data_IF_509926848406
#
_entry.id   IF_509926848406
#
_cell.length_a   1.000
_cell.length_b   1.000
_cell.length_c   1.000
_cell.angle_alpha   90.00
_cell.angle_beta   90.00
_cell.angle_gamma   90.00
#
_symmetry.space_group_name_H-M   'P 1'
#
loop_
_entity.id
_entity.type
_entity.pdbx_description
1 polymer ?
#
# COMPACT_ATOMS: atom_id res chain seq x y z
N UNK A 1 -1.18 3.79 21.37
CA UNK A 1 -0.60 3.84 20.28
C UNK A 1 -0.37 2.32 19.63
N UNK A 2 -1.14 1.79 18.69
CA UNK A 2 -0.90 0.62 17.76
C UNK A 2 0.12 1.19 16.87
N UNK A 3 1.44 0.96 17.10
CA UNK A 3 2.43 1.20 16.19
C UNK A 3 1.98 -0.03 15.07
N UNK A 4 1.17 0.04 13.90
CA UNK A 4 1.26 -0.52 12.69
C UNK A 4 2.62 -0.52 11.64
N UNK A 5 3.19 -1.59 11.73
CA UNK A 5 4.56 -1.84 10.71
C UNK A 5 4.24 -1.19 9.49
N UNK A 6 4.62 -0.69 8.46
CA UNK A 6 4.44 0.10 7.53
C UNK A 6 5.95 -0.41 6.12
N UNK A 7 5.60 -1.31 5.56
CA UNK A 7 6.51 -2.12 5.15
C UNK A 7 7.02 -1.48 3.69
N UNK A 8 8.22 -0.88 3.58
CA UNK A 8 8.76 -0.10 2.60
C UNK A 8 9.03 -1.23 1.10
N UNK A 9 9.50 -0.78 0.08
CA UNK A 9 9.34 -1.53 -1.37
C UNK A 9 9.76 -2.66 -1.27
N UNK A 10 11.32 -2.73 -0.41
CA UNK A 10 11.77 -3.57 -0.42
C UNK A 10 12.00 -5.30 0.02
N UNK A 11 10.95 -4.58 1.10
CA UNK A 11 9.65 -5.79 2.35
C UNK A 11 8.92 -6.67 1.61
N UNK A 12 8.65 -6.81 0.81
CA UNK A 12 7.64 -7.53 -0.28
C UNK A 12 7.56 -9.60 -0.04
N UNK A 13 8.63 -9.46 0.40
CA UNK A 13 8.56 -11.14 0.78
C UNK A 13 7.55 -11.41 2.37
N UNK A 14 7.89 -10.30 3.00
CA UNK A 14 7.40 -10.10 4.37
C UNK A 14 6.12 -9.79 4.25
N UNK A 15 5.45 -8.77 3.26
CA UNK A 15 4.24 -8.22 3.04
C UNK A 15 3.21 -9.47 2.21
N UNK A 16 3.51 -10.62 1.56
CA UNK A 16 3.34 -11.49 1.22
C UNK A 16 3.12 -12.49 2.33
N UNK A 17 3.87 -12.36 3.14
CA UNK A 17 3.97 -13.53 4.33
C UNK A 17 2.68 -12.96 5.14
N UNK A 18 2.50 -11.83 5.38
CA UNK A 18 1.75 -10.98 6.36
C UNK A 18 0.52 -11.33 5.59
N UNK A 19 -0.12 -11.12 4.73
CA UNK A 19 -1.37 -11.29 3.73
C UNK A 19 -1.93 -12.70 4.04
N UNK A 20 -1.07 -14.31 3.66
CA UNK A 20 -0.93 -15.53 3.68
C UNK A 20 -1.14 -15.77 5.48
N UNK A 21 -0.62 -14.94 6.54
CA UNK A 21 -1.28 -15.28 7.87
C UNK A 21 -2.63 -14.74 7.92
N UNK A 22 -3.71 -13.89 7.30
CA UNK A 22 -4.76 -13.45 7.41
C UNK A 22 -4.64 -11.90 7.62
N UNK A 23 -3.28 -11.48 7.71
CA UNK A 23 -3.24 -9.59 8.21
C UNK A 23 -3.28 -9.06 6.68
N UNK A 24 -3.56 -7.49 6.91
CA UNK A 24 -3.48 -6.79 6.41
C UNK A 24 -2.28 -5.76 6.36
N UNK A 25 -1.39 -6.05 5.76
CA UNK A 25 0.16 -4.83 5.87
C UNK A 25 -0.12 -3.86 5.23
N UNK A 26 0.58 -2.90 5.80
CA UNK A 26 0.69 -1.37 5.30
C UNK A 26 1.88 -1.25 4.51
N UNK A 27 1.53 -0.66 3.42
CA UNK A 27 2.83 0.25 2.47
C UNK A 27 3.12 1.20 2.26
N UNK A 28 3.94 1.86 2.75
CA UNK A 28 4.78 2.89 2.16
C UNK A 28 5.25 3.43 0.82
N UNK A 29 4.71 3.96 -0.03
CA UNK A 29 5.57 4.32 -1.34
C UNK A 29 5.44 5.85 -1.69
N UNK A 30 5.94 6.12 -2.25
CA UNK A 30 6.33 7.62 -2.72
C UNK A 30 5.72 7.94 -3.75
N UNK A 31 5.05 7.26 -4.77
CA UNK A 31 4.56 7.61 -5.86
C UNK A 31 3.65 6.53 -6.69
N UNK A 32 3.20 6.76 -7.83
CA UNK A 32 2.37 6.03 -8.66
C UNK A 32 3.16 5.29 -9.50
N UNK A 33 4.57 5.49 -10.20
CA UNK A 33 5.25 4.68 -10.34
C UNK A 33 5.74 3.19 -9.34
N UNK A 34 6.16 3.93 -8.04
CA UNK A 34 6.63 3.04 -7.17
C UNK A 34 5.52 2.07 -7.15
N UNK A 35 4.21 2.60 -6.80
CA UNK A 35 2.83 2.03 -6.37
C UNK A 35 3.14 0.60 -7.30
N UNK A 36 3.11 1.03 -8.93
CA UNK A 36 2.99 0.00 -10.07
C UNK A 36 4.08 -1.20 -10.54
N UNK A 37 5.63 -0.51 -9.63
CA UNK A 37 6.40 -0.95 -9.60
C UNK A 37 6.63 -2.30 -8.13
N UNK A 38 5.74 -2.25 -6.91
CA UNK A 38 4.89 -3.17 -6.17
C UNK A 38 4.09 -3.74 -6.65
N UNK A 39 2.77 -3.60 -7.18
CA UNK A 39 2.01 -3.95 -7.82
C UNK A 39 2.56 -5.17 -8.71
N UNK A 40 3.65 -5.35 -9.54
CA UNK A 40 4.81 -5.95 -10.48
C UNK A 40 5.06 -6.74 -9.47
N UNK A 41 6.09 -6.74 -8.48
CA UNK A 41 6.87 -7.35 -7.57
C UNK A 41 6.07 -8.76 -6.82
N UNK A 42 4.61 -8.33 -6.60
CA UNK A 42 3.52 -8.64 -5.86
C UNK A 42 3.30 -9.86 -7.06
N UNK A 43 2.80 -9.29 -8.27
CA UNK A 43 2.31 -10.44 -9.45
C UNK A 43 3.78 -10.93 -9.41
N UNK A 44 4.67 -11.26 -9.84
CA UNK A 44 5.99 -12.15 -9.61
C UNK A 44 6.19 -13.16 -8.59
N UNK A 45 5.39 -12.67 -7.68
CA UNK A 45 5.05 -13.54 -6.11
C UNK A 45 3.12 -14.19 -6.23
N UNK A 46 3.07 -14.01 -7.36
CA UNK A 46 1.65 -14.82 -7.20
C UNK A 46 0.96 -13.94 -6.72
N UNK A 47 0.56 -12.88 -6.38
CA UNK A 47 -0.74 -12.26 -5.98
C UNK A 47 -0.65 -11.02 -6.85
N UNK A 48 -2.32 -11.07 -7.48
CA UNK A 48 -2.30 -10.73 -8.41
C UNK A 48 -3.65 -9.99 -7.97
N UNK A 49 -3.59 -8.04 -8.26
CA UNK A 49 -4.32 -7.08 -8.21
C UNK A 49 -5.82 -7.44 -9.40
N UNK A 50 -6.77 -7.30 -7.82
CA UNK A 50 -8.33 -7.86 -8.75
C UNK A 50 -8.73 -6.46 -9.11
N UNK A 51 -8.82 -5.91 -10.61
CA UNK A 51 -8.61 -5.21 -11.10
C UNK A 51 -10.55 -4.59 -11.55
N UNK A 52 -11.69 -5.84 -10.70
CA UNK A 52 -12.73 -4.99 -10.40
C UNK A 52 -13.11 -4.79 -9.33
N UNK A 53 -12.26 -5.18 -8.64
CA UNK A 53 -12.06 -4.52 -7.35
C UNK A 53 -11.36 -2.96 -6.88
N UNK A 54 -12.04 -1.40 -7.37
CA UNK A 54 -11.74 -0.20 -7.12
C UNK A 54 -10.95 -0.26 -5.93
N UNK A 55 -10.06 0.92 -5.78
CA UNK A 55 -9.35 0.74 -5.20
C UNK A 55 -10.18 1.67 -3.61
N UNK A 56 -9.89 1.41 -2.36
CA UNK A 56 -11.21 1.78 -1.39
C UNK A 56 -10.26 2.91 -0.56
N UNK A 57 -10.17 4.05 -0.61
CA UNK A 57 -10.32 5.24 -0.15
C UNK A 57 -10.76 5.64 1.04
N UNK A 58 -11.38 4.50 1.80
CA UNK A 58 -12.36 4.86 2.81
C UNK A 58 -12.07 3.80 3.62
N UNK A 59 -11.59 2.95 3.75
CA UNK A 59 -10.96 1.69 4.60
C UNK A 59 -10.57 1.94 6.22
N UNK A 60 -10.16 3.56 6.09
CA UNK A 60 -9.18 3.98 7.35
C UNK A 60 -10.20 5.16 7.53
N UNK A 61 -10.09 5.71 8.85
CA UNK A 61 -10.38 7.10 9.17
C UNK A 61 -9.30 7.99 9.03
N UNK A 62 -9.42 8.63 8.09
CA UNK A 62 -8.91 10.19 7.21
C UNK A 62 -8.29 10.74 8.38
N UNK A 63 -9.27 11.00 9.32
CA UNK A 63 -8.84 12.11 10.42
C UNK A 63 -7.67 11.54 11.57
N UNK A 64 -7.30 10.38 11.73
CA UNK A 64 -6.69 9.47 12.25
C UNK A 64 -5.71 9.03 11.50
N UNK A 65 -5.60 8.98 10.71
CA UNK A 65 -4.54 8.34 9.19
C UNK A 65 -4.70 9.27 8.07
N UNK A 66 -4.11 10.62 8.25
CA UNK A 66 -4.54 11.37 6.90
C UNK A 66 -3.08 10.80 5.93
N UNK A 67 -2.38 9.55 6.56
CA UNK A 67 -1.45 9.54 5.50
C UNK A 67 -2.04 7.96 4.66
N UNK A 68 -3.03 7.61 5.23
CA UNK A 68 -3.52 6.51 4.17
C UNK A 68 -4.07 7.13 3.50
N UNK A 69 -3.68 6.27 1.57
CA UNK A 69 -4.35 7.13 0.47
C UNK A 69 -5.61 5.43 -0.10
N UNK A 70 -5.25 4.56 0.25
CA UNK A 70 -6.06 3.78 -0.56
C UNK A 70 -5.92 2.13 0.48
N UNK A 71 -6.92 0.92 -0.15
CA UNK A 71 -6.92 -0.15 0.16
C UNK A 71 -6.86 -0.88 -1.27
N UNK A 72 -5.88 -1.46 -1.56
CA UNK A 72 -6.25 -2.34 -2.68
C UNK A 72 -6.43 -3.93 -2.39
N UNK A 73 -7.63 -4.48 -2.91
CA UNK A 73 -7.94 -5.90 -2.92
C UNK A 73 -6.39 -7.11 -4.07
N UNK A 74 -6.22 -7.72 -3.79
CA UNK A 74 -5.36 -9.31 -4.41
C UNK A 74 -5.96 -10.42 -4.20
N UNK A 75 -5.65 -11.12 -4.89
CA UNK A 75 -6.00 -12.74 -5.42
C UNK A 75 -4.86 -13.42 -5.41
N UNK A 76 -4.49 -14.56 -5.09
CA UNK A 76 -3.40 -15.22 -5.14
C UNK A 76 -3.86 -16.41 -6.31
N UNK A 77 -2.96 -16.58 -7.40
CA UNK A 77 -3.14 -17.05 -8.62
C UNK A 77 -2.70 -17.87 -8.54
N UNK A 78 -1.17 -18.11 -7.88
CA UNK A 78 -0.35 -19.46 -8.05
C UNK A 78 -1.39 -21.00 -7.22
N UNK A 79 -2.14 -20.72 -6.31
CA UNK A 79 -3.05 -21.72 -5.73
C UNK A 79 -4.07 -21.71 -6.37
N UNK A 80 -4.77 -22.19 -7.39
CA UNK A 80 -6.08 -22.44 -7.87
C UNK A 80 -7.59 -22.52 -6.80
N UNK A 81 -7.18 -23.13 -5.98
CA UNK A 81 -7.88 -23.34 -4.93
C UNK A 81 -8.09 -22.77 -3.71
N UNK A 82 -7.13 -21.30 -3.69
CA UNK A 82 -7.00 -20.21 -2.57
C UNK A 82 -7.80 -19.46 -3.69
N UNK A 83 -9.42 -19.06 -2.81
CA UNK A 83 -10.54 -18.31 -3.42
C UNK A 83 -10.26 -17.13 -2.17
N UNK A 84 -9.47 -16.90 -1.75
CA UNK A 84 -9.21 -15.79 -0.43
C UNK A 84 -9.00 -14.59 -0.96
N UNK A 85 -9.19 -13.70 -0.52
CA UNK A 85 -8.96 -12.13 -0.85
C UNK A 85 -8.22 -11.32 -0.03
N UNK A 86 -7.24 -10.93 -0.57
CA UNK A 86 -5.53 -10.28 0.47
C UNK A 86 -5.92 -8.93 0.28
N UNK A 87 -5.30 -7.53 1.25
CA UNK A 87 -5.81 -6.66 0.92
C UNK A 87 -4.18 -5.91 1.51
N UNK A 88 -3.82 -5.13 0.87
CA UNK A 88 -2.98 -3.77 1.27
C UNK A 88 -3.08 -2.64 1.62
N UNK A 89 -2.82 -2.16 2.67
CA UNK A 89 -2.92 -0.35 2.93
C UNK A 89 -2.24 0.20 2.58
N UNK A 90 -2.28 1.26 1.11
CA UNK A 90 -1.06 2.04 0.74
C UNK A 90 -1.34 3.42 1.49
N UNK A 91 0.06 4.01 1.84
CA UNK A 91 0.39 5.19 2.22
C UNK A 91 1.32 6.00 1.49
N UNK A 92 0.82 7.38 0.98
CA UNK A 92 1.92 7.82 0.65
C UNK A 92 2.40 8.84 1.45
N UNK A 93 4.17 9.21 1.05
CA UNK A 93 4.90 10.17 1.95
C UNK A 93 4.07 11.15 1.68
N UNK A 94 3.82 12.51 2.91
CA UNK A 94 3.12 13.56 2.21
C UNK A 94 4.30 14.52 1.37
N UNK A 95 3.55 14.91 0.36
CA UNK A 95 4.06 15.64 -0.35
C UNK A 95 5.26 16.95 0.88
N UNK A 96 6.64 16.70 1.29
CA UNK A 96 6.82 18.14 1.41
C UNK A 96 6.33 19.40 0.53
N UNK A 97 5.40 20.38 1.11
CA UNK A 97 5.84 21.70 0.20
C UNK A 97 6.85 22.17 0.46
N UNK A 98 7.57 22.40 -0.27
CA UNK A 98 8.74 23.37 -0.25
C UNK A 98 8.38 24.62 0.39
N UNK A 99 8.80 24.78 1.60
CA UNK A 99 8.12 25.87 2.25
C UNK A 99 9.20 27.12 1.20
N UNK A 100 7.94 28.09 0.83
CA UNK A 100 8.34 29.78 -0.17
C UNK A 100 9.34 30.64 1.25
N UNK A 101 9.99 29.92 1.98
CA UNK A 101 10.45 30.91 2.89
C UNK A 101 11.97 30.88 2.24
N UNK A 102 11.77 32.39 0.87
CA UNK A 102 12.97 32.73 0.56
C UNK A 102 12.72 33.83 -0.76
N UNK A 103 11.70 34.62 -0.87
CA UNK A 103 11.22 35.90 -1.47
C UNK A 103 11.06 36.93 -1.61
N UNK A 104 11.50 37.18 0.57
CA UNK A 104 10.98 38.07 0.47
C UNK A 104 12.72 38.90 2.09
N UNK A 105 13.62 38.85 1.41
CA UNK A 105 14.20 39.40 2.13
C UNK A 105 14.89 40.74 1.82
N UNK A 106 14.74 41.88 2.36
CA UNK A 106 14.50 43.23 1.77
C UNK A 106 15.68 43.73 1.41
#
# INVERSE_FOLDING_TARGET
MFYQIRYQTGEIEEVVTQMKKGNIPCMDVDDTKEFNWVINELAQKGMQRILDAPPDRNAKDTLKEPEFEFRIAFSNISNAKDTSIYYIDFYFEPFEEEDYAGVFAD
#
